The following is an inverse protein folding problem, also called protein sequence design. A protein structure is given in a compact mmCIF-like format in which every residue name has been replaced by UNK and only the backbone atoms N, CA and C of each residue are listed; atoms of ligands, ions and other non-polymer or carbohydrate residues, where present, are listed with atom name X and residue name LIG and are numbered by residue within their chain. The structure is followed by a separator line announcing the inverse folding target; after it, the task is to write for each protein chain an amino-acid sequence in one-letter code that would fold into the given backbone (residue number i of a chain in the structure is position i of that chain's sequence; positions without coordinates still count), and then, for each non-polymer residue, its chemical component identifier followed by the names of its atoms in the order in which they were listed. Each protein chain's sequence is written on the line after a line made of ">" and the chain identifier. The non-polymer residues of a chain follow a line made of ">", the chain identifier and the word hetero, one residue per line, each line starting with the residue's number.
data_IF_390174622552
#
_entry.id   IF_390174622552
#
_cell.length_a   1.000
_cell.length_b   1.000
_cell.length_c   1.000
_cell.angle_alpha   90.00
_cell.angle_beta   90.00
_cell.angle_gamma   90.00
#
_symmetry.space_group_name_H-M   'P 1'
#
loop_
_entity.id
_entity.type
_entity.pdbx_description
1 polymer ?
#
# COMPACT_ATOMS: atom_id res chain seq x y z
N UNK A 1 2.94 19.38 17.00
CA UNK A 1 3.28 18.59 16.25
C UNK A 1 2.59 17.38 17.20
N UNK A 2 1.32 16.52 15.71
CA UNK A 2 1.18 15.56 16.52
C UNK A 2 2.11 14.03 15.85
N UNK A 3 2.83 14.01 16.83
CA UNK A 3 3.66 12.29 16.68
C UNK A 3 2.23 11.18 15.68
N UNK A 4 2.82 10.53 14.52
CA UNK A 4 2.24 9.84 14.03
C UNK A 4 2.85 8.66 13.73
N UNK A 5 2.35 6.85 14.60
CA UNK A 5 3.18 6.15 13.74
C UNK A 5 2.91 5.28 12.69
N UNK A 6 4.09 5.12 11.58
CA UNK A 6 3.92 4.62 10.55
C UNK A 6 3.87 2.87 11.12
N UNK A 7 2.89 2.05 10.68
CA UNK A 7 2.74 0.66 11.25
C UNK A 7 3.39 -0.25 10.05
N UNK A 8 4.37 0.11 9.61
CA UNK A 8 4.97 -1.27 8.30
C UNK A 8 6.36 -1.21 8.24
N UNK A 9 6.63 -2.48 7.71
CA UNK A 9 8.23 -2.98 7.93
C UNK A 9 8.48 -2.70 6.41
N UNK A 10 7.90 -2.78 5.76
CA UNK A 10 8.21 -2.54 4.35
C UNK A 10 8.42 -0.81 4.07
N UNK A 11 10.20 -0.90 3.59
CA UNK A 11 10.58 0.13 2.77
C UNK A 11 10.17 1.16 2.58
N UNK A 12 9.88 0.55 1.23
CA UNK A 12 8.92 0.93 -0.07
C UNK A 12 7.75 2.00 0.26
N UNK A 13 6.86 1.23 1.16
CA UNK A 13 5.93 2.16 1.76
C UNK A 13 6.49 3.13 2.41
N UNK A 14 7.04 3.27 3.40
CA UNK A 14 7.37 4.24 4.63
C UNK A 14 8.13 4.95 3.72
N UNK A 15 9.24 4.91 2.06
CA UNK A 15 9.40 6.26 1.69
C UNK A 15 8.52 6.81 0.70
N UNK A 16 7.30 6.16 0.20
CA UNK A 16 6.43 6.54 0.03
C UNK A 16 5.35 7.58 0.79
N UNK A 17 5.11 7.13 1.69
CA UNK A 17 4.34 7.91 2.91
C UNK A 17 4.93 8.91 3.59
N UNK A 18 6.07 9.05 3.53
CA UNK A 18 6.77 9.97 4.48
C UNK A 18 6.81 11.32 2.80
N UNK A 19 6.99 10.95 1.56
CA UNK A 19 7.03 11.68 0.88
C UNK A 19 5.30 12.21 0.55
N UNK A 20 4.25 11.74 1.35
CA UNK A 20 3.18 12.30 0.65
C UNK A 20 2.37 12.73 1.73
N UNK A 21 2.92 12.49 3.15
CA UNK A 21 2.20 13.02 4.10
C UNK A 21 2.78 14.61 4.38
N UNK A 22 1.90 15.25 5.18
CA UNK A 22 2.42 16.52 5.57
C UNK A 22 3.73 16.96 6.09
N UNK A 23 4.55 17.37 5.89
CA UNK A 23 5.51 17.70 6.91
C UNK A 23 5.52 18.38 8.37
N UNK A 24 4.42 18.75 8.37
CA UNK A 24 3.76 18.97 9.25
C UNK A 24 4.02 18.13 10.94
N UNK A 25 3.31 16.99 10.52
CA UNK A 25 3.17 15.71 11.26
C UNK A 25 4.88 15.12 11.55
N UNK A 26 4.85 14.49 13.05
CA UNK A 26 6.48 13.84 13.16
C UNK A 26 5.73 12.28 12.80
N UNK A 27 6.58 12.02 12.14
CA UNK A 27 6.20 10.52 11.81
C UNK A 27 7.19 9.73 12.60
N UNK A 28 7.08 9.02 13.43
CA UNK A 28 7.79 7.39 13.57
C UNK A 28 7.80 6.39 13.05
N UNK A 29 8.84 5.77 12.85
CA UNK A 29 8.20 4.52 13.12
C UNK A 29 8.30 3.46 13.88
N UNK A 30 8.37 2.36 13.51
CA UNK A 30 7.88 1.05 14.78
C UNK A 30 9.17 0.69 15.37
N UNK A 31 10.26 1.25 14.92
CA UNK A 31 11.33 0.96 15.67
C UNK A 31 11.58 1.67 16.60
N UNK A 32 11.40 3.26 16.16
CA UNK A 32 11.57 4.38 17.57
C UNK A 32 10.71 4.13 18.42
N UNK A 33 9.52 3.54 18.66
CA UNK A 33 8.19 3.44 19.80
C UNK A 33 8.76 1.97 20.22
N UNK A 34 9.51 1.25 19.81
CA UNK A 34 10.04 -0.38 20.37
C UNK A 34 9.11 -1.62 19.78
N UNK A 35 8.57 -1.39 18.71
CA UNK A 35 8.22 -2.23 18.16
C UNK A 35 8.46 -3.03 16.82
N UNK A 36 7.58 -4.73 16.94
CA UNK A 36 8.44 -5.51 15.66
C UNK A 36 8.42 -4.63 14.42
N UNK A 37 9.25 -5.10 13.33
CA UNK A 37 8.57 -4.72 12.00
C UNK A 37 7.78 -5.42 11.39
N UNK A 38 7.84 -6.46 11.90
CA UNK A 38 7.23 -7.77 10.88
C UNK A 38 4.91 -7.93 11.98
N UNK A 39 4.32 -6.90 11.78
CA UNK A 39 3.04 -6.88 12.60
C UNK A 39 2.04 -8.18 12.03
N UNK A 40 1.31 -8.71 13.00
CA UNK A 40 0.21 -9.09 12.49
C UNK A 40 -0.84 -8.99 11.28
N UNK A 41 -0.57 -9.90 9.92
CA UNK A 41 -1.51 -9.67 9.16
C UNK A 41 -2.23 -11.00 8.83
N UNK A 42 -3.57 -11.22 9.29
CA UNK A 42 -4.39 -12.60 9.43
C UNK A 42 -5.85 -12.29 9.06
N UNK A 43 -5.82 -11.18 8.57
CA UNK A 43 -7.23 -10.66 7.56
C UNK A 43 -7.29 -11.56 6.63
N UNK A 44 -8.59 -11.21 6.11
CA UNK A 44 -8.69 -11.90 4.74
C UNK A 44 -8.92 -10.70 3.48
N UNK A 45 -9.13 -9.38 4.44
CA UNK A 45 -9.81 -8.60 3.59
C UNK A 45 -8.10 -6.96 4.13
N UNK A 46 -8.01 -5.94 2.83
CA UNK A 46 -6.93 -5.03 3.66
C UNK A 46 -7.28 -4.13 3.99
N UNK A 47 -8.57 -4.14 4.58
CA UNK A 47 -9.26 -3.51 5.27
C UNK A 47 -8.84 -4.17 6.77
N UNK A 48 -8.85 -5.31 6.77
CA UNK A 48 -8.84 -6.25 7.97
C UNK A 48 -7.51 -6.21 8.73
N UNK A 49 -6.37 -6.43 7.70
CA UNK A 49 -4.80 -6.12 8.00
C UNK A 49 -4.68 -4.70 8.25
N UNK A 50 -4.84 -3.70 7.59
CA UNK A 50 -4.71 -2.66 8.32
C UNK A 50 -5.36 -2.04 9.71
N UNK A 51 -6.54 -2.29 9.26
CA UNK A 51 -6.89 -2.19 10.87
C UNK A 51 -5.97 -2.87 12.01
N UNK A 52 -5.78 -4.36 11.73
CA UNK A 52 -4.98 -5.11 12.87
C UNK A 52 -3.86 -4.69 13.02
N UNK A 53 -2.93 -4.49 11.98
CA UNK A 53 -1.47 -3.86 12.49
C UNK A 53 -1.78 -2.51 12.81
N UNK A 54 -2.84 -1.67 12.77
CA UNK A 54 -2.75 -0.12 13.33
C UNK A 54 -3.12 -0.18 14.60
N UNK A 55 -4.34 -1.27 15.33
CA UNK A 55 -4.51 -1.69 16.41
C UNK A 55 -3.57 -2.36 17.30
N UNK A 56 -2.64 -3.33 16.49
CA UNK A 56 -1.69 -3.93 17.64
C UNK A 56 -0.43 -2.92 17.71
N UNK A 57 -0.43 -1.36 17.11
CA UNK A 57 0.28 -0.64 17.10
C UNK A 57 0.00 0.18 18.08
N UNK A 58 -1.10 0.63 18.64
CA UNK A 58 -1.70 1.71 19.07
C UNK A 58 -2.14 1.39 20.47
N UNK A 59 -2.43 0.05 20.82
CA UNK A 59 -2.48 -0.72 22.10
C UNK A 59 -1.17 -0.85 22.57
N UNK A 60 -0.18 -0.68 22.11
CA UNK A 60 1.36 -1.02 22.92
C UNK A 60 1.65 0.31 23.06
N UNK A 61 1.69 1.34 21.84
CA UNK A 61 2.73 2.60 22.44
C UNK A 61 1.46 3.67 22.83
N UNK A 62 0.42 3.36 22.52
CA UNK A 62 -0.58 4.62 23.01
C UNK A 62 -0.89 5.84 22.22
N UNK A 63 0.15 6.14 21.15
CA UNK A 63 -0.28 6.99 20.28
C UNK A 63 -0.68 6.61 18.76
N UNK A 64 -1.14 7.54 18.02
CA UNK A 64 -1.97 7.53 17.09
C UNK A 64 -1.34 6.94 15.73
N UNK A 65 -1.51 5.75 15.12
CA UNK A 65 -1.41 4.93 14.66
C UNK A 65 -1.68 4.63 13.31
N UNK A 66 -1.39 4.75 12.24
CA UNK A 66 -1.79 4.57 10.85
C UNK A 66 -0.69 3.19 9.90
N UNK A 67 -1.66 2.03 9.47
CA UNK A 67 -1.13 1.46 8.98
C UNK A 67 -1.64 1.35 7.51
N UNK A 68 -0.75 0.91 6.11
CA UNK A 68 -1.45 0.22 5.24
C UNK A 68 -1.40 -0.93 4.66
N UNK A 69 -2.40 -1.57 4.22
CA UNK A 69 -2.20 -2.72 3.12
C UNK A 69 -2.94 -2.24 1.64
N UNK A 70 -2.05 -2.94 1.19
CA UNK A 70 -2.01 -2.60 -0.53
C UNK A 70 -2.22 -3.93 -0.98
N UNK A 71 -2.79 -4.37 -2.15
CA UNK A 71 -3.29 -5.44 -2.93
C UNK A 71 -3.23 -5.30 -4.41
N UNK A 72 -2.60 -6.00 -5.65
CA UNK A 72 -2.95 -5.67 -6.87
C UNK A 72 -4.18 -6.86 -6.88
N UNK A 73 -5.24 -6.09 -7.69
CA UNK A 73 -6.23 -7.09 -7.79
C UNK A 73 -6.81 -7.25 -9.28
N UNK A 74 -6.78 -8.53 -9.68
CA UNK A 74 -6.79 -8.41 -11.60
C UNK A 74 -8.04 -9.64 -11.68
N UNK A 75 -9.17 -9.06 -12.63
CA UNK A 75 -10.06 -9.26 -12.85
C UNK A 75 -10.24 -10.88 -13.45
N UNK A 76 -9.52 -10.88 -14.67
CA UNK A 76 -9.41 -12.36 -15.00
C UNK A 76 -8.92 -13.67 -14.11
N UNK A 77 -8.35 -13.32 -12.71
CA UNK A 77 -8.47 -14.15 -11.75
C UNK A 77 -8.90 -13.72 -10.34
N UNK A 78 -10.30 -13.13 -10.56
CA UNK A 78 -11.77 -12.94 -9.65
C UNK A 78 -10.58 -12.47 -8.46
N UNK A 79 -10.09 -11.03 -8.79
CA UNK A 79 -9.34 -10.48 -7.96
C UNK A 79 -8.23 -11.01 -7.17
N UNK A 80 -7.19 -11.95 -7.54
CA UNK A 80 -6.39 -12.38 -7.06
C UNK A 80 -4.88 -11.83 -7.63
N UNK A 81 -3.85 -11.69 -6.89
CA UNK A 81 -3.49 -11.72 -5.85
C UNK A 81 -4.11 -11.23 -4.61
N UNK A 82 -4.82 -10.34 -4.70
CA UNK A 82 -5.62 -9.29 -3.87
C UNK A 82 -4.61 -9.16 -2.33
N UNK A 83 -5.20 -9.36 -1.19
CA UNK A 83 -4.83 -9.33 -0.29
C UNK A 83 -3.47 -10.47 -0.11
N UNK A 84 -3.05 -11.13 -1.01
CA UNK A 84 -2.12 -12.24 -0.61
C UNK A 84 -0.53 -11.76 -1.51
N UNK A 85 -1.21 -10.77 -2.25
CA UNK A 85 -0.26 -9.86 -2.92
C UNK A 85 1.65 -9.77 -2.78
N UNK A 86 2.05 -9.53 -1.51
CA UNK A 86 3.00 -9.84 -0.84
C UNK A 86 3.55 -10.79 -0.67
N UNK A 87 2.56 -12.03 -0.73
CA UNK A 87 2.92 -13.40 -0.78
C UNK A 87 2.50 -14.69 -1.38
N UNK A 88 2.13 -14.04 -2.83
CA UNK A 88 1.37 -14.82 -3.48
C UNK A 88 2.34 -16.01 -4.13
N UNK A 89 3.21 -16.07 -4.32
CA UNK A 89 3.94 -17.14 -4.46
C UNK A 89 4.76 -17.98 -3.44
N UNK A 90 4.73 -17.53 -2.38
CA UNK A 90 4.79 -18.24 -0.96
C UNK A 90 5.14 -17.38 0.26
N UNK A 91 5.84 -17.45 1.64
CA UNK A 91 6.23 -17.05 2.49
C UNK A 91 7.50 -16.15 2.11
N UNK A 92 8.42 -16.53 1.25
CA UNK A 92 9.19 -15.50 1.24
C UNK A 92 9.13 -14.00 0.97
N UNK A 93 8.06 -13.75 0.18
CA UNK A 93 7.52 -13.02 -0.28
C UNK A 93 8.90 -11.86 -0.78
N UNK A 94 9.25 -13.22 -2.18
CA UNK A 94 10.13 -12.51 -3.04
C UNK A 94 9.58 -11.81 -4.40
N UNK A 95 9.31 -10.42 -4.58
CA UNK A 95 8.38 -9.63 -5.50
C UNK A 95 8.79 -10.08 -6.85
N UNK A 96 10.22 -10.99 -7.24
CA UNK A 96 9.87 -11.41 -8.91
C UNK A 96 8.99 -12.62 -8.80
N UNK A 97 9.58 -13.44 -7.70
CA UNK A 97 8.69 -14.91 -8.09
C UNK A 97 7.36 -14.37 -7.84
N UNK A 98 6.84 -12.97 -7.10
CA UNK A 98 5.61 -12.77 -6.95
C UNK A 98 4.90 -12.05 -8.77
N UNK A 99 5.77 -11.64 -9.09
CA UNK A 99 5.38 -11.36 -10.34
C UNK A 99 5.10 -12.59 -11.82
N UNK A 100 6.31 -13.36 -11.72
CA UNK A 100 6.65 -14.38 -12.82
C UNK A 100 5.29 -15.44 -12.26
N UNK A 101 4.83 -15.26 -11.86
CA UNK A 101 3.64 -16.49 -11.14
C UNK A 101 2.37 -15.59 -11.31
N UNK A 102 2.56 -14.08 -10.92
CA UNK A 102 1.30 -13.72 -11.44
C UNK A 102 1.19 -13.97 -13.71
N UNK A 103 2.45 -13.15 -14.03
CA UNK A 103 2.59 -13.36 -15.31
C UNK A 103 1.86 -14.72 -15.85
N UNK A 104 2.59 -16.11 -15.60
CA UNK A 104 2.28 -17.38 -15.66
C UNK A 104 0.31 -17.41 -15.81
N UNK A 105 -0.07 -17.13 -14.24
CA UNK A 105 -1.75 -16.87 -14.55
C UNK A 105 -2.22 -16.35 -15.41
N UNK A 106 -1.85 -15.24 -16.25
CA UNK A 106 -2.43 -14.79 -16.88
C UNK A 106 -2.01 -14.74 -18.48
N UNK A 107 -1.78 -15.83 -18.62
CA UNK A 107 -1.10 -16.68 -20.17
C UNK A 107 -2.68 -16.55 -20.78
N UNK A 108 -3.04 -16.39 -21.74
CA UNK A 108 -4.18 -16.35 -22.70
C UNK A 108 -5.48 -15.62 -21.53
N UNK A 109 -5.09 -14.84 -20.71
CA UNK A 109 -6.34 -14.16 -20.33
C UNK A 109 -6.53 -12.62 -20.24
N UNK A 110 -7.72 -12.16 -19.61
CA UNK A 110 -7.83 -10.18 -19.82
C UNK A 110 -6.37 -10.19 -18.78
N UNK A 111 -5.92 -8.74 -18.98
CA UNK A 111 -5.07 -8.02 -18.06
C UNK A 111 -5.54 -6.91 -17.33
N UNK A 112 -6.65 -6.27 -17.19
CA UNK A 112 -7.49 -5.36 -16.32
C UNK A 112 -7.49 -5.94 -15.21
N UNK A 113 -6.40 -4.82 -14.49
CA UNK A 113 -6.47 -4.67 -13.03
C UNK A 113 -6.43 -3.74 -12.01
N UNK A 114 -6.16 -3.90 -10.84
CA UNK A 114 -6.37 -2.63 -10.19
C UNK A 114 -5.50 -2.07 -8.97
N UNK A 115 -4.86 -1.76 -8.54
CA UNK A 115 -3.97 -1.20 -7.04
C UNK A 115 -5.25 -0.70 -6.67
N UNK A 116 -5.35 -1.56 -5.30
CA UNK A 116 -5.93 -0.68 -4.01
C UNK A 116 -4.91 -0.61 -2.97
N UNK A 117 -5.09 0.31 -2.06
CA UNK A 117 -4.25 0.74 -1.03
C UNK A 117 -5.75 1.11 -0.01
N UNK A 118 -5.49 0.41 1.29
CA UNK A 118 -6.30 0.54 2.21
C UNK A 118 -5.51 1.15 3.49
N UNK A 119 -6.03 2.81 4.03
CA UNK A 119 -5.05 3.30 4.86
C UNK A 119 -5.88 3.15 6.46
N UNK A 120 -5.73 2.54 7.32
CA UNK A 120 -5.86 2.36 8.64
C UNK A 120 -5.69 3.57 9.58
N UNK A 121 -6.45 4.54 10.43
CA UNK A 121 -6.17 5.32 11.38
C UNK A 121 -6.42 5.38 12.48
N UNK A 122 -5.84 4.71 13.85
CA UNK A 122 -6.57 4.74 15.12
C UNK A 122 -5.83 5.34 16.07
N UNK A 123 -6.78 6.26 16.19
CA UNK A 123 -5.89 7.24 17.63
C UNK A 123 -7.06 7.60 18.43
N UNK A 124 -7.47 8.91 19.64
CA UNK A 124 -8.31 9.09 20.50
C UNK A 124 -9.75 8.84 20.28
N UNK A 125 -9.52 9.30 18.94
CA UNK A 125 -11.79 9.44 18.69
C UNK A 125 -11.79 7.85 17.80
N UNK A 126 -10.81 7.29 17.75
CA UNK A 126 -11.40 5.58 17.28
C UNK A 126 -10.96 5.70 15.92
N UNK A 127 -11.34 4.70 15.11
CA UNK A 127 -10.88 3.57 13.94
C UNK A 127 -11.90 4.44 12.32
N UNK A 128 -10.44 4.65 11.68
CA UNK A 128 -11.29 4.94 10.33
C UNK A 128 -9.75 4.80 9.60
N UNK A 129 -10.78 4.62 7.97
CA UNK A 129 -10.23 4.19 7.05
C UNK A 129 -10.28 4.76 5.58
N UNK A 130 -9.11 4.43 4.99
CA UNK A 130 -8.75 5.70 4.21
C UNK A 130 -8.56 4.76 2.62
N UNK A 131 -9.36 4.64 1.41
CA UNK A 131 -9.44 4.31 0.51
C UNK A 131 -8.56 4.89 -0.91
N UNK A 132 -7.49 4.18 -1.48
CA UNK A 132 -7.17 4.75 -2.83
C UNK A 132 -7.18 3.36 -3.96
N UNK A 133 -7.57 3.96 -5.12
CA UNK A 133 -7.76 2.74 -6.35
C UNK A 133 -7.29 3.67 -7.40
N UNK A 134 -6.42 2.55 -8.01
CA UNK A 134 -6.14 3.34 -9.20
C UNK A 134 -6.32 1.99 -10.62
N UNK A 135 -6.96 1.89 -11.48
CA UNK A 135 -7.44 0.98 -12.82
C UNK A 135 -6.12 1.05 -13.63
N UNK A 136 -6.01 -0.15 -14.40
CA UNK A 136 -4.66 -0.26 -15.18
C UNK A 136 -4.72 -1.25 -15.62
N UNK A 137 -3.77 -1.86 -16.64
CA UNK A 137 -3.81 -3.46 -16.93
C UNK A 137 -1.81 -4.40 -16.47
N UNK A 138 -2.34 -5.37 -16.72
CA UNK A 138 -0.79 -5.97 -16.65
C UNK A 138 0.02 -6.35 -17.89
N UNK A 139 1.28 -6.01 -17.98
CA UNK A 139 1.95 -6.12 -19.00
C UNK A 139 2.11 -7.37 -19.00
N UNK A 140 2.47 -7.79 -20.58
CA UNK A 140 3.04 -9.34 -20.32
C UNK A 140 4.62 -9.71 -20.31
N UNK A 141 5.28 -8.67 -19.95
CA UNK A 141 6.72 -8.63 -19.60
C UNK A 141 7.37 -7.64 -18.80
N UNK A 142 7.88 -7.61 -17.74
CA UNK A 142 8.15 -6.63 -16.78
C UNK A 142 8.92 -5.60 -17.91
N UNK A 143 9.02 -4.08 -17.31
CA UNK A 143 9.53 -2.76 -18.14
C UNK A 143 9.47 -1.96 -16.51
N UNK A 144 11.14 -1.62 -17.09
CA UNK A 144 11.43 -0.49 -16.00
C UNK A 144 12.01 -1.10 -14.57
N UNK A 145 13.02 -0.29 -14.01
CA UNK A 145 13.75 -0.57 -12.57
C UNK A 145 13.20 0.13 -11.43
N UNK A 146 12.55 1.47 -11.75
CA UNK A 146 12.27 1.52 -10.44
C UNK A 146 11.15 1.25 -9.35
N UNK A 147 10.14 1.89 -8.80
CA UNK A 147 9.44 1.41 -7.54
C UNK A 147 9.61 0.12 -6.73
N UNK A 148 8.70 -0.92 -6.38
CA UNK A 148 8.68 -1.77 -6.04
C UNK A 148 7.49 -3.03 -5.86
N UNK A 149 7.41 -4.52 -5.91
CA UNK A 149 6.35 -5.22 -5.86
C UNK A 149 5.97 -5.58 -7.17
N UNK A 150 4.67 -5.07 -7.86
CA UNK A 150 4.17 -5.24 -8.81
C UNK A 150 4.47 -4.13 -9.90
N UNK A 151 5.08 -2.97 -9.45
CA UNK A 151 5.20 -1.92 -10.18
C UNK A 151 5.53 -1.83 -11.91
N UNK A 152 6.53 -3.06 -12.31
CA UNK A 152 7.39 -3.40 -13.31
C UNK A 152 6.21 -4.21 -14.20
N UNK A 153 5.07 -4.58 -13.72
CA UNK A 153 4.18 -4.46 -14.82
C UNK A 153 2.76 -4.49 -14.69
N UNK A 154 2.67 -3.38 -13.80
CA UNK A 154 1.65 -2.20 -14.08
C UNK A 154 1.16 -0.89 -14.30
N UNK A 155 0.61 -0.79 -15.71
CA UNK A 155 0.62 -0.01 -16.41
C UNK A 155 -0.97 0.96 -16.18
N UNK A 156 -0.75 2.46 -15.49
CA UNK A 156 -2.21 2.77 -14.85
C UNK A 156 -3.34 3.14 -15.95
N UNK A 157 -4.03 3.64 -16.13
CA UNK A 157 -5.21 3.68 -17.33
C UNK A 157 -4.57 4.95 -17.80
N UNK A 158 -4.94 5.23 -18.91
CA UNK A 158 -4.46 6.31 -19.99
C UNK A 158 -2.76 6.31 -19.99
N UNK A 159 -2.00 5.39 -19.07
CA UNK A 159 -1.00 5.64 -19.51
C UNK A 159 -0.30 4.56 -20.36
N UNK A 160 1.35 4.80 -21.12
CA UNK A 160 1.65 3.97 -21.33
C UNK A 160 2.78 3.33 -20.98
N UNK A 161 3.51 3.89 -20.10
CA UNK A 161 4.16 3.32 -18.84
C UNK A 161 3.72 2.59 -17.98
N UNK A 162 4.67 1.42 -17.10
CA UNK A 162 4.62 0.70 -16.28
C UNK A 162 4.75 1.85 -14.95
N UNK A 163 4.70 1.78 -13.63
CA UNK A 163 5.12 2.26 -12.27
C UNK A 163 6.74 2.46 -11.90
N UNK A 164 6.71 1.29 -12.75
CA UNK A 164 8.54 1.14 -12.61
C UNK A 164 9.60 2.02 -13.86
N UNK A 165 8.49 2.67 -15.11
CA UNK A 165 9.42 3.27 -15.83
C UNK A 165 9.32 4.96 -15.21
N UNK A 166 7.89 5.05 -14.53
CA UNK A 166 8.16 6.29 -13.72
C UNK A 166 8.91 7.27 -13.02
N UNK A 167 9.52 8.37 -12.86
CA UNK A 167 9.73 8.95 -12.11
C UNK A 167 9.17 8.49 -10.47
N UNK A 168 9.54 8.91 -9.78
CA UNK A 168 9.09 8.77 -8.14
C UNK A 168 7.79 9.84 -8.47
N UNK A 169 7.78 10.90 -8.39
CA UNK A 169 7.12 12.26 -8.36
C UNK A 169 5.87 12.34 -9.19
N UNK A 170 6.05 11.54 -10.48
CA UNK A 170 4.60 11.34 -11.61
C UNK A 170 4.05 9.93 -11.09
N UNK A 171 4.99 8.89 -10.38
CA UNK A 171 4.02 8.04 -9.65
C UNK A 171 3.42 8.20 -8.34
N UNK A 172 4.00 9.19 -7.27
CA UNK A 172 3.50 9.83 -6.60
C UNK A 172 2.31 10.45 -6.88
N UNK A 173 2.02 11.12 -7.81
CA UNK A 173 1.48 12.05 -8.27
C UNK A 173 -0.37 11.47 -8.84
N UNK A 174 0.16 10.07 -9.28
CA UNK A 174 -1.27 9.40 -9.39
C UNK A 174 -1.93 7.87 -9.07
N UNK A 175 -0.67 7.76 -7.32
CA UNK A 175 -0.39 6.26 -7.41
C UNK A 175 -1.60 6.16 -6.41
N UNK A 176 -2.34 4.85 -6.26
CA UNK A 176 -3.11 4.38 -5.46
C UNK A 176 -3.26 4.83 -3.67
N UNK A 177 -1.59 4.82 -3.59
CA UNK A 177 -1.53 5.25 -1.81
C UNK A 177 -1.73 6.85 -1.95
N UNK A 178 -1.54 7.42 -3.21
CA UNK A 178 -1.56 8.95 -3.36
C UNK A 178 -3.22 8.97 -2.60
N UNK A 179 -3.77 8.99 -3.86
CA UNK A 179 -5.48 8.68 -3.53
C UNK A 179 -5.82 8.34 -1.88
N UNK A 180 -5.30 7.61 -1.51
CA UNK A 180 -5.69 7.03 0.21
C UNK A 180 -4.95 7.73 1.30
N UNK A 181 -4.08 8.58 0.78
CA UNK A 181 -2.87 9.31 1.81
C UNK A 181 -4.21 10.78 1.88
N UNK A 182 -4.30 11.25 0.52
CA UNK A 182 -5.05 12.61 0.24
C UNK A 182 -6.73 12.34 1.01
N UNK A 183 -7.42 11.73 1.18
CA UNK A 183 -7.91 11.54 1.97
C UNK A 183 -7.74 11.43 3.70
N UNK A 184 -6.83 10.67 3.73
CA UNK A 184 -6.41 10.85 5.38
C UNK A 184 -5.59 12.23 5.49
N UNK A 185 -5.48 12.55 4.72
CA UNK A 185 -5.07 14.34 5.13
C UNK A 185 -6.23 15.56 5.08
N UNK A 186 -7.30 14.98 4.65
CA UNK A 186 -8.49 15.79 3.59
C UNK A 186 -9.10 15.70 5.66
N UNK A 187 -9.54 14.41 6.05
CA UNK A 187 -9.58 13.89 7.37
C UNK A 187 -8.73 14.78 8.48
N UNK A 188 -7.90 14.79 8.43
CA UNK A 188 -6.69 15.45 9.59
C UNK A 188 -6.40 16.73 9.62
N UNK A 189 -6.80 17.33 8.54
CA UNK A 189 -7.06 18.88 8.29
C UNK A 189 -8.62 19.27 8.78
N UNK A 190 -9.55 18.71 8.47
CA UNK A 190 -10.89 18.97 9.19
C UNK A 190 -11.45 18.95 10.53
N UNK A 191 -10.13 18.37 11.79
CA UNK A 191 -10.21 17.86 12.77
C UNK A 191 -9.20 18.94 13.38
N UNK A 192 -8.75 20.17 13.06
CA UNK A 192 -7.55 21.34 13.43
C UNK A 192 -8.58 22.70 13.75
N UNK A 193 -10.14 22.30 12.67
CA UNK A 193 -10.63 23.31 13.09
C UNK A 193 -11.42 23.34 14.26
#
# INVERSE_FOLDING_TARGET
>A
MSELVLCTGNQGKVAELRALLPATLELLDLHQVGLPSDLPESGTTLEANALQKARYAHERCGLPCIADDTGLEVDALNGAPGVYSARYAGAARDPKANMDLLLAHLVGKGRAARFRTVIALIDADGEHTFEGVVSGSITEVPRGDGGFGYDPVFVPEGGSHTFAEMDKDAKNGISHRRRAVDALVAYLAARVR
#
